data_IF_691799725191
#
_entry.id   IF_691799725191
#
_cell.length_a   1.000
_cell.length_b   1.000
_cell.length_c   1.000
_cell.angle_alpha   90.00
_cell.angle_beta   90.00
_cell.angle_gamma   90.00
#
_symmetry.space_group_name_H-M   'P 1'
#
loop_
_entity.id
_entity.type
_entity.pdbx_description
1 polymer ?
#
# COMPACT_ATOMS: atom_id res chain seq x y z
N UNK A 1 22.63 41.07 -64.68
CA UNK A 1 21.33 41.49 -65.34
C UNK A 1 19.92 40.90 -64.94
N UNK A 2 19.59 41.87 -64.47
CA UNK A 2 18.80 43.39 -65.07
C UNK A 2 17.76 42.45 -66.55
N UNK A 3 16.40 42.29 -66.26
CA UNK A 3 15.27 42.93 -67.43
C UNK A 3 14.26 41.72 -67.66
N UNK A 4 13.47 41.89 -67.90
CA UNK A 4 12.50 42.71 -68.49
C UNK A 4 11.01 42.24 -68.22
N UNK A 5 9.68 42.90 -67.62
CA UNK A 5 8.91 42.82 -68.21
C UNK A 5 8.41 42.79 -69.61
N UNK A 6 7.40 42.32 -69.30
CA UNK A 6 6.36 42.05 -70.73
C UNK A 6 4.82 42.25 -70.70
N UNK A 7 4.64 43.60 -70.93
CA UNK A 7 3.84 44.18 -71.39
C UNK A 7 2.82 43.58 -72.31
N UNK A 8 1.35 43.42 -72.28
CA UNK A 8 0.90 43.27 -72.91
C UNK A 8 -0.49 44.06 -73.18
N UNK A 9 -0.70 45.23 -73.84
CA UNK A 9 -1.92 45.86 -74.19
C UNK A 9 -2.43 45.47 -75.59
N UNK A 10 -4.24 46.03 -75.36
CA UNK A 10 -4.77 46.00 -76.60
C UNK A 10 -6.04 44.82 -76.80
N UNK A 11 -7.20 45.00 -76.42
CA UNK A 11 -7.86 46.02 -77.32
C UNK A 11 -9.36 46.23 -76.76
N UNK A 12 -8.89 47.55 -76.90
CA UNK A 12 -10.72 48.07 -76.70
C UNK A 12 -11.73 47.95 -77.59
N UNK A 13 -13.01 47.57 -77.02
CA UNK A 13 -14.09 47.25 -77.63
C UNK A 13 -15.01 48.38 -77.43
N UNK A 14 -15.07 49.27 -77.01
CA UNK A 14 -16.71 50.24 -76.86
C UNK A 14 -17.77 49.42 -77.54
N UNK A 15 -18.58 49.52 -76.72
CA UNK A 15 -20.19 48.98 -77.18
C UNK A 15 -20.68 50.13 -75.96
N UNK A 16 -21.50 51.25 -76.80
CA UNK A 16 -22.34 51.99 -76.83
C UNK A 16 -23.15 51.89 -75.37
N UNK A 17 -23.37 52.42 -74.50
CA UNK A 17 -24.12 52.37 -73.15
C UNK A 17 -25.49 53.15 -73.76
N UNK A 18 -26.68 52.44 -74.88
CA UNK A 18 -27.74 53.15 -74.62
C UNK A 18 -28.44 53.13 -73.27
N UNK A 19 -28.90 53.98 -73.65
CA UNK A 19 -30.31 54.30 -72.09
C UNK A 19 -31.24 53.02 -71.84
N UNK A 20 -31.11 52.49 -70.36
CA UNK A 20 -31.77 51.51 -70.14
C UNK A 20 -33.50 51.77 -70.63
N UNK A 21 -33.72 51.86 -71.69
CA UNK A 21 -35.44 51.48 -71.52
C UNK A 21 -36.48 50.13 -71.11
N UNK A 22 -37.05 50.67 -70.29
CA UNK A 22 -37.95 49.95 -69.42
C UNK A 22 -38.36 48.89 -70.21
N UNK A 23 -37.94 47.71 -69.68
CA UNK A 23 -38.55 46.42 -70.24
C UNK A 23 -39.85 46.23 -69.81
N UNK A 24 -40.43 46.04 -70.53
CA UNK A 24 -42.03 45.78 -70.23
C UNK A 24 -42.27 44.03 -70.34
N UNK A 25 -41.78 43.85 -69.48
CA UNK A 25 -42.03 41.95 -69.31
C UNK A 25 -43.85 42.02 -69.27
N UNK A 26 -44.22 41.20 -70.45
CA UNK A 26 -45.30 40.32 -70.45
C UNK A 26 -45.37 40.03 -69.46
N UNK A 27 -47.09 39.20 -68.49
CA UNK A 27 -47.38 38.61 -67.50
C UNK A 27 -46.94 36.95 -67.82
N UNK A 28 -46.52 36.44 -69.04
CA UNK A 28 -46.48 35.03 -69.56
C UNK A 28 -45.03 35.04 -69.01
N UNK A 29 -44.42 36.01 -69.04
CA UNK A 29 -42.71 35.99 -69.36
C UNK A 29 -42.09 35.91 -67.60
N UNK A 30 -42.89 37.07 -67.27
CA UNK A 30 -43.22 37.25 -65.43
C UNK A 30 -43.26 35.65 -64.91
N UNK A 31 -44.20 35.42 -64.84
CA UNK A 31 -44.63 33.85 -64.38
C UNK A 31 -43.39 32.78 -64.59
N UNK A 32 -43.13 32.29 -66.44
CA UNK A 32 -42.02 31.76 -66.47
C UNK A 32 -40.79 32.08 -65.68
N UNK A 33 -40.29 33.24 -65.12
CA UNK A 33 -39.15 33.44 -64.60
C UNK A 33 -39.41 33.09 -63.48
N UNK A 34 -40.33 33.49 -62.69
CA UNK A 34 -40.65 32.96 -61.13
C UNK A 34 -40.95 31.61 -60.86
N UNK A 35 -41.76 30.68 -61.52
CA UNK A 35 -41.51 29.42 -62.18
C UNK A 35 -39.73 28.54 -62.36
N UNK A 36 -39.18 29.14 -62.57
CA UNK A 36 -37.64 28.46 -63.22
C UNK A 36 -37.02 29.00 -61.57
N UNK A 37 -37.23 30.19 -60.96
CA UNK A 37 -36.72 30.44 -59.54
C UNK A 37 -37.03 29.41 -58.84
N UNK A 38 -38.51 29.50 -58.73
CA UNK A 38 -39.05 28.71 -57.78
C UNK A 38 -38.38 27.06 -57.83
N UNK A 39 -38.46 26.68 -59.14
CA UNK A 39 -37.63 25.06 -59.32
C UNK A 39 -36.58 25.32 -58.96
N UNK A 40 -35.79 26.23 -59.25
CA UNK A 40 -34.02 26.19 -59.13
C UNK A 40 -33.59 26.97 -57.47
N UNK A 41 -34.93 27.54 -56.45
CA UNK A 41 -34.64 27.70 -55.18
C UNK A 41 -34.82 26.07 -54.41
N UNK A 42 -35.99 25.21 -55.01
CA UNK A 42 -36.53 23.89 -54.71
C UNK A 42 -35.14 23.11 -54.64
N UNK A 43 -34.89 22.66 -55.87
CA UNK A 43 -33.15 22.04 -56.01
C UNK A 43 -32.46 22.30 -55.14
N UNK A 44 -32.26 23.99 -55.18
CA UNK A 44 -31.16 23.89 -54.50
C UNK A 44 -31.40 23.89 -52.48
N UNK A 45 -32.73 23.76 -52.41
CA UNK A 45 -32.97 23.15 -50.77
C UNK A 45 -32.98 22.00 -50.63
N UNK A 46 -33.49 21.13 -51.33
CA UNK A 46 -33.68 19.92 -51.43
C UNK A 46 -32.28 19.13 -51.79
N UNK A 47 -30.76 19.32 -52.53
CA UNK A 47 -29.46 19.42 -52.86
C UNK A 47 -28.90 20.38 -50.93
N UNK A 48 -29.43 21.10 -50.42
CA UNK A 48 -28.62 21.98 -49.50
C UNK A 48 -29.21 20.45 -48.13
N UNK A 49 -30.65 20.27 -48.22
CA UNK A 49 -31.52 19.60 -47.02
C UNK A 49 -30.70 17.99 -46.91
N UNK A 50 -30.30 16.86 -48.41
CA UNK A 50 -29.81 15.82 -48.83
C UNK A 50 -28.40 16.50 -48.18
N UNK A 51 -27.68 16.93 -48.60
CA UNK A 51 -25.92 17.53 -48.09
C UNK A 51 -25.92 17.42 -46.26
N UNK A 52 -27.16 18.07 -45.77
CA UNK A 52 -27.00 17.88 -44.33
C UNK A 52 -27.29 17.42 -43.51
N UNK A 53 -28.62 16.38 -44.58
CA UNK A 53 -28.85 14.41 -43.88
C UNK A 53 -27.62 13.94 -43.58
N UNK A 54 -26.64 13.58 -45.02
CA UNK A 54 -25.74 12.91 -45.05
C UNK A 54 -24.70 13.84 -44.03
N UNK A 55 -24.18 14.73 -43.95
CA UNK A 55 -23.40 15.57 -42.95
C UNK A 55 -23.53 15.07 -41.42
N UNK A 56 -25.23 15.20 -40.76
CA UNK A 56 -25.85 14.69 -39.75
C UNK A 56 -25.68 12.93 -39.61
N UNK A 57 -25.72 12.47 -40.23
CA UNK A 57 -25.71 10.87 -40.46
C UNK A 57 -24.04 9.74 -40.33
N UNK A 58 -22.86 11.00 -40.83
CA UNK A 58 -21.89 10.48 -40.48
C UNK A 58 -21.31 10.91 -39.90
N UNK A 59 -21.92 12.14 -39.14
CA UNK A 59 -21.04 12.69 -37.77
C UNK A 59 -21.98 12.08 -36.73
N UNK A 60 -23.38 11.09 -36.83
CA UNK A 60 -23.90 10.07 -35.77
C UNK A 60 -22.99 9.11 -35.95
N UNK A 61 -23.17 8.31 -37.13
CA UNK A 61 -21.61 7.15 -36.90
C UNK A 61 -20.54 7.43 -36.04
N UNK A 62 -19.70 8.27 -36.29
CA UNK A 62 -18.10 8.68 -35.85
C UNK A 62 -18.44 9.10 -34.48
N UNK A 63 -19.74 9.66 -34.39
CA UNK A 63 -19.65 9.61 -32.84
C UNK A 63 -20.14 8.51 -31.94
N UNK A 64 -21.19 8.18 -32.52
CA UNK A 64 -21.35 6.50 -31.90
C UNK A 64 -20.04 5.74 -31.99
N UNK A 65 -19.13 5.18 -33.27
CA UNK A 65 -17.93 4.63 -33.10
C UNK A 65 -17.03 4.95 -31.89
N UNK A 66 -17.05 6.17 -32.08
CA UNK A 66 -16.34 6.93 -30.23
C UNK A 66 -16.69 6.64 -29.38
N UNK A 67 -18.04 6.29 -28.97
CA UNK A 67 -18.63 6.06 -27.88
C UNK A 67 -18.22 4.75 -27.14
N UNK A 68 -18.87 3.99 -28.03
CA UNK A 68 -18.76 2.51 -28.20
C UNK A 68 -17.18 2.59 -28.03
N UNK A 69 -15.78 2.68 -28.92
CA UNK A 69 -14.63 2.30 -28.09
C UNK A 69 -14.07 3.00 -26.97
N UNK A 70 -14.53 3.81 -26.71
CA UNK A 70 -14.79 4.87 -25.49
C UNK A 70 -14.89 4.09 -24.15
N UNK A 71 -16.16 3.18 -24.22
CA UNK A 71 -16.57 2.28 -23.54
C UNK A 71 -16.24 1.27 -23.19
N UNK A 72 -15.48 0.40 -24.56
CA UNK A 72 -14.70 -0.92 -24.51
C UNK A 72 -13.40 -0.68 -23.58
N UNK A 73 -12.28 0.29 -23.99
CA UNK A 73 -11.41 0.92 -23.45
C UNK A 73 -11.32 1.13 -22.30
N UNK A 74 -12.56 1.97 -21.25
CA UNK A 74 -13.00 2.05 -19.91
C UNK A 74 -13.38 0.67 -19.22
N UNK A 75 -13.60 0.05 -20.22
CA UNK A 75 -14.16 -1.27 -19.65
C UNK A 75 -12.39 -2.40 -19.04
N UNK A 76 -11.92 -2.48 -20.26
CA UNK A 76 -10.59 -3.24 -20.43
C UNK A 76 -9.73 -2.60 -19.28
N UNK A 77 -9.86 -1.34 -19.08
CA UNK A 77 -8.95 -0.39 -18.21
C UNK A 77 -9.03 -0.80 -16.86
N UNK A 78 -10.32 -0.85 -16.07
CA UNK A 78 -11.28 -1.36 -15.21
C UNK A 78 -11.06 -2.47 -14.86
N UNK A 79 -10.67 -3.67 -15.63
CA UNK A 79 -10.51 -4.71 -15.41
C UNK A 79 -9.12 -5.00 -15.30
N UNK A 80 -8.24 -4.52 -16.32
CA UNK A 80 -6.63 -4.41 -16.04
C UNK A 80 -6.60 -3.86 -14.77
N UNK A 81 -6.64 -2.82 -14.63
CA UNK A 81 -6.88 -2.15 -13.04
C UNK A 81 -7.16 -3.13 -11.24
N UNK A 82 -8.26 -3.65 -11.70
CA UNK A 82 -8.74 -5.02 -10.82
C UNK A 82 -7.39 -6.14 -11.09
N UNK A 83 -7.34 -6.34 -12.19
CA UNK A 83 -6.66 -7.42 -12.07
C UNK A 83 -5.49 -7.03 -11.77
N UNK A 84 -4.60 -6.03 -12.11
CA UNK A 84 -3.17 -5.24 -11.12
C UNK A 84 -3.59 -4.94 -9.79
N UNK A 85 -4.25 -4.70 -8.68
CA UNK A 85 -5.12 -4.63 -8.07
C UNK A 85 -4.84 -6.10 -7.08
N UNK A 86 -5.64 -7.07 -7.84
CA UNK A 86 -5.35 -8.77 -7.55
C UNK A 86 -3.96 -9.31 -7.39
N UNK A 87 -3.52 -8.86 -8.21
CA UNK A 87 -1.94 -9.23 -8.33
C UNK A 87 -0.59 -8.61 -7.56
N UNK A 88 -0.69 -7.18 -7.08
CA UNK A 88 -0.08 -6.56 -6.18
C UNK A 88 -0.87 -7.14 -4.67
N UNK A 89 -2.07 -7.31 -4.28
CA UNK A 89 -2.54 -7.87 -3.16
C UNK A 89 -2.17 -9.37 -3.03
N UNK A 90 -1.57 -10.17 -3.90
CA UNK A 90 -1.02 -11.38 -3.62
C UNK A 90 0.64 -11.21 -3.79
N UNK A 91 0.79 -10.19 -4.59
CA UNK A 91 2.63 -10.34 -4.48
C UNK A 91 2.76 -9.62 -2.91
N UNK A 92 1.69 -8.92 -2.45
CA UNK A 92 1.97 -8.69 -0.88
C UNK A 92 1.65 -9.63 -0.03
N UNK A 93 0.53 -10.65 0.00
CA UNK A 93 0.38 -11.44 0.76
C UNK A 93 1.79 -12.51 0.55
N UNK A 94 2.25 -12.92 -0.42
CA UNK A 94 3.13 -13.85 -0.41
C UNK A 94 4.14 -13.44 0.41
N UNK A 95 4.57 -12.09 -0.08
CA UNK A 95 6.27 -11.09 0.84
C UNK A 95 6.06 -11.15 1.89
N UNK A 96 4.72 -10.96 2.56
CA UNK A 96 4.41 -11.17 3.72
C UNK A 96 4.41 -12.89 4.52
N UNK A 97 3.84 -13.73 3.68
CA UNK A 97 4.23 -15.11 4.27
C UNK A 97 5.62 -15.34 4.21
N UNK A 98 6.57 -15.16 3.20
CA UNK A 98 7.86 -15.43 2.98
C UNK A 98 8.63 -14.53 4.55
N UNK A 99 8.39 -13.70 4.74
CA UNK A 99 8.61 -12.81 5.77
C UNK A 99 8.62 -13.60 6.52
N UNK A 100 7.53 -13.74 6.98
CA UNK A 100 7.00 -14.60 7.86
C UNK A 100 7.80 -16.00 8.84
N UNK A 101 7.79 -16.70 7.73
CA UNK A 101 8.67 -17.95 7.76
C UNK A 101 9.85 -17.87 8.03
N UNK A 102 10.97 -16.59 7.52
CA UNK A 102 12.28 -15.98 8.08
C UNK A 102 12.33 -15.86 9.32
N UNK A 103 11.44 -14.94 9.40
CA UNK A 103 11.18 -14.29 10.91
C UNK A 103 11.20 -15.60 12.04
N UNK A 104 9.73 -16.32 11.56
CA UNK A 104 9.98 -17.27 12.22
C UNK A 104 11.10 -18.21 12.70
N UNK A 105 11.77 -18.27 11.85
CA UNK A 105 12.97 -19.17 11.59
C UNK A 105 14.18 -18.38 12.45
N UNK A 106 14.45 -17.06 12.40
CA UNK A 106 15.41 -16.65 13.30
C UNK A 106 14.80 -16.75 14.70
N UNK A 107 13.26 -16.59 15.05
CA UNK A 107 13.20 -16.42 16.62
C UNK A 107 13.71 -18.04 17.06
N UNK A 108 13.25 -18.98 16.13
CA UNK A 108 13.79 -20.40 16.75
C UNK A 108 14.76 -20.53 16.46
N UNK A 109 15.73 -19.91 15.92
CA UNK A 109 17.76 -19.73 16.14
C UNK A 109 17.48 -19.36 17.35
N UNK A 110 16.72 -18.18 18.09
CA UNK A 110 17.19 -17.50 18.97
C UNK A 110 16.75 -18.00 20.47
N UNK A 111 15.87 -19.43 20.07
CA UNK A 111 15.34 -19.85 21.40
C UNK A 111 13.65 -18.93 21.48
N UNK A 112 13.51 -18.56 21.04
CA UNK A 112 12.11 -16.80 21.07
C UNK A 112 10.86 -18.50 20.72
N UNK A 113 9.83 -17.33 20.95
CA UNK A 113 8.38 -18.10 20.77
C UNK A 113 8.50 -18.11 19.06
N UNK A 114 7.91 -18.49 18.39
CA UNK A 114 7.65 -18.73 16.47
C UNK A 114 6.26 -17.78 16.54
N UNK A 115 5.35 -17.79 17.39
CA UNK A 115 3.87 -17.00 17.43
C UNK A 115 4.32 -15.83 17.52
N UNK A 116 5.48 -15.31 17.85
CA UNK A 116 5.99 -13.85 17.78
C UNK A 116 6.05 -12.83 16.24
N UNK A 117 6.39 -14.02 15.23
CA UNK A 117 6.60 -13.91 13.99
C UNK A 117 5.73 -13.10 13.46
N UNK A 118 4.28 -13.09 13.49
CA UNK A 118 2.61 -12.88 13.30
C UNK A 118 3.00 -10.83 13.25
N UNK A 119 3.35 -10.81 14.85
CA UNK A 119 3.47 -9.32 15.02
C UNK A 119 4.32 -8.65 14.39
N UNK A 120 5.62 -9.66 14.32
CA UNK A 120 7.34 -9.06 13.82
C UNK A 120 6.79 -8.37 12.40
N UNK A 121 6.54 -9.34 11.43
CA UNK A 121 6.44 -9.00 10.35
C UNK A 121 5.43 -7.85 10.18
N UNK A 122 4.66 -7.29 10.94
CA UNK A 122 3.80 -5.78 10.53
C UNK A 122 4.77 -4.87 10.52
N UNK A 123 6.11 -5.04 11.44
CA UNK A 123 7.29 -3.53 10.99
C UNK A 123 7.42 -3.90 9.81
N UNK A 124 7.64 -4.88 8.66
CA UNK A 124 7.49 -4.60 7.20
C UNK A 124 8.93 -4.34 7.26
N UNK A 125 9.81 -4.36 8.00
CA UNK A 125 11.68 -4.40 7.80
C UNK A 125 12.11 -5.04 8.52
N UNK A 126 13.25 -5.77 7.81
CA UNK A 126 13.98 -6.37 8.40
C UNK A 126 15.50 -6.47 8.98
N UNK A 127 15.51 -5.31 9.02
CA UNK A 127 16.02 -4.76 10.05
C UNK A 127 16.17 -3.70 11.53
N UNK A 128 14.91 -3.94 11.19
CA UNK A 128 13.70 -3.49 12.78
C UNK A 128 13.38 -4.53 13.34
N UNK A 129 13.13 -5.85 12.26
CA UNK A 129 12.54 -7.09 13.04
C UNK A 129 13.91 -7.86 13.83
N UNK A 130 14.75 -7.83 12.93
CA UNK A 130 16.30 -8.29 13.89
C UNK A 130 16.87 -7.78 15.02
N UNK A 131 16.61 -6.17 14.81
CA UNK A 131 16.75 -5.03 16.02
C UNK A 131 15.91 -5.44 17.23
N UNK A 132 14.59 -5.91 17.17
CA UNK A 132 13.53 -6.42 18.05
C UNK A 132 13.67 -7.70 18.56
N UNK A 133 14.24 -8.59 17.52
CA UNK A 133 14.75 -9.94 18.11
C UNK A 133 15.74 -10.46 19.06
N UNK A 134 16.91 -8.96 18.75
CA UNK A 134 18.09 -9.49 20.04
C UNK A 134 17.33 -8.72 20.98
N UNK A 135 16.89 -7.94 20.79
CA UNK A 135 16.10 -6.67 22.31
C UNK A 135 15.32 -7.84 22.99
N UNK A 136 14.52 -8.78 22.63
CA UNK A 136 13.80 -9.56 23.20
C UNK A 136 14.31 -10.75 23.58
N UNK A 137 15.55 -11.64 23.07
CA UNK A 137 16.42 -12.36 23.38
C UNK A 137 16.96 -11.70 24.58
N UNK A 138 17.59 -10.78 24.63
CA UNK A 138 18.50 -10.17 25.88
C UNK A 138 17.50 -9.96 26.86
N UNK A 139 16.17 -9.51 26.63
CA UNK A 139 15.20 -9.11 27.99
C UNK A 139 14.97 -10.64 28.48
N UNK A 140 14.55 -11.89 28.01
CA UNK A 140 14.69 -12.74 27.91
C UNK A 140 15.18 -13.59 28.73
N UNK A 141 16.58 -13.78 28.55
CA UNK A 141 18.23 -14.09 29.57
C UNK A 141 17.90 -13.06 30.14
N UNK A 142 17.51 -11.97 30.46
CA UNK A 142 17.80 -11.52 31.32
C UNK A 142 16.73 -11.73 32.27
N UNK A 143 15.51 -11.89 32.16
CA UNK A 143 14.73 -12.40 33.33
C UNK A 143 14.75 -13.59 33.67
N UNK A 144 15.31 -14.74 32.76
CA UNK A 144 15.51 -15.95 33.57
C UNK A 144 16.70 -16.13 34.49
N UNK A 145 17.69 -15.17 34.09
CA UNK A 145 18.99 -14.76 35.32
C UNK A 145 18.20 -14.77 36.45
N UNK A 146 17.48 -12.92 36.03
CA UNK A 146 16.77 -12.69 37.48
C UNK A 146 15.84 -13.62 38.13
N UNK A 147 15.11 -14.32 37.76
CA UNK A 147 14.14 -15.02 38.00
C UNK A 147 14.96 -16.49 38.87
N UNK A 148 16.03 -16.94 38.18
CA UNK A 148 16.82 -18.04 38.92
C UNK A 148 17.31 -17.65 40.04
N UNK A 149 18.12 -16.34 40.00
CA UNK A 149 18.97 -15.41 41.22
C UNK A 149 17.53 -15.13 42.28
N UNK A 150 16.69 -14.95 42.38
CA UNK A 150 15.51 -14.69 42.84
C UNK A 150 15.13 -16.07 43.96
N UNK A 151 14.79 -17.32 43.08
CA UNK A 151 15.10 -18.83 43.52
C UNK A 151 15.56 -18.88 44.24
N UNK A 152 16.93 -18.93 44.28
CA UNK A 152 18.12 -19.11 44.87
C UNK A 152 18.08 -19.04 46.20
N UNK A 153 17.94 -17.43 46.00
CA UNK A 153 17.93 -16.90 46.92
C UNK A 153 17.07 -17.14 48.39
N UNK A 154 15.68 -17.25 47.74
CA UNK A 154 14.78 -17.77 48.34
C UNK A 154 14.78 -19.65 49.03
N UNK A 155 15.84 -20.44 48.43
CA UNK A 155 16.35 -21.51 48.86
C UNK A 155 17.42 -21.52 49.71
N UNK A 156 17.78 -20.09 50.24
CA UNK A 156 18.31 -19.81 51.51
C UNK A 156 18.10 -21.32 52.67
N UNK A 157 18.73 -21.86 53.07
CA UNK A 157 18.49 -23.16 53.93
C UNK A 157 17.94 -22.46 55.33
N UNK A 158 16.37 -22.96 55.24
CA UNK A 158 15.93 -22.84 56.71
C UNK A 158 16.56 -23.16 57.52
N UNK A 159 17.72 -22.84 57.92
CA UNK A 159 18.37 -22.92 59.18
C UNK A 159 17.53 -23.18 60.08
N UNK A 160 17.10 -24.46 60.08
CA UNK A 160 16.22 -25.05 61.33
C UNK A 160 17.55 -25.04 61.99
N UNK A 161 17.95 -23.99 62.58
CA UNK A 161 18.21 -23.75 63.90
C UNK A 161 17.55 -24.70 65.12
N UNK A 162 17.86 -25.60 65.34
CA UNK A 162 18.33 -26.37 66.50
C UNK A 162 18.61 -25.85 67.46
N UNK A 163 16.70 -24.97 68.06
CA UNK A 163 17.01 -24.19 69.14
C UNK A 163 17.35 -25.26 70.52
N UNK A 164 18.59 -24.85 71.09
CA UNK A 164 19.37 -25.76 72.05
C UNK A 164 18.77 -25.26 73.03
N UNK A 165 18.00 -25.67 74.13
CA UNK A 165 17.65 -25.36 74.90
C UNK A 165 18.83 -25.05 76.20
N UNK A 166 18.65 -24.58 77.33
CA UNK A 166 19.87 -23.87 78.43
C UNK A 166 19.99 -25.20 79.45
N UNK A 167 19.88 -26.26 79.03
CA UNK A 167 20.07 -27.26 79.83
C UNK A 167 20.19 -28.59 79.53
N UNK A 168 21.35 -28.19 78.47
CA UNK A 168 21.64 -29.81 77.68
C UNK A 168 22.80 -30.27 78.51
N UNK A 169 23.43 -31.42 78.79
CA UNK A 169 23.81 -32.09 79.43
C UNK A 169 25.37 -32.25 78.70
N UNK A 170 26.21 -33.16 79.16
CA UNK A 170 27.42 -33.45 78.74
C UNK A 170 27.06 -34.63 77.43
N UNK A 171 26.06 -35.79 78.29
CA UNK A 171 26.47 -36.94 77.21
C UNK A 171 25.73 -36.41 76.52
N UNK A 172 24.61 -35.87 76.13
CA UNK A 172 23.89 -35.36 74.67
C UNK A 172 24.87 -34.38 73.87
N UNK A 173 25.49 -33.75 74.44
CA UNK A 173 26.55 -32.44 73.61
C UNK A 173 27.69 -33.61 73.12
N UNK A 174 28.32 -35.07 73.49
CA UNK A 174 28.91 -35.76 73.21
C UNK A 174 28.32 -36.03 72.42
N UNK A 175 27.12 -36.48 71.93
CA UNK A 175 26.24 -37.36 71.22
C UNK A 175 26.21 -36.14 69.83
N UNK A 176 26.52 -35.18 70.29
CA UNK A 176 26.20 -34.13 68.56
C UNK A 176 27.14 -34.18 67.63
N UNK A 177 26.21 -33.89 66.46
CA UNK A 177 27.68 -33.91 65.27
C UNK A 177 28.26 -32.61 65.67
N UNK A 178 29.29 -32.69 64.76
CA UNK A 178 30.36 -31.57 64.41
C UNK A 178 29.23 -30.25 63.94
N UNK A 179 28.27 -30.62 63.25
CA UNK A 179 27.43 -29.14 62.41
C UNK A 179 26.26 -28.59 63.83
N UNK A 180 25.84 -29.36 64.69
CA UNK A 180 25.04 -28.98 65.81
C UNK A 180 26.11 -28.48 67.17
N UNK A 181 27.34 -28.70 67.40
CA UNK A 181 28.42 -28.41 68.10
C UNK A 181 28.81 -26.96 67.30
N UNK A 182 29.08 -26.81 66.46
CA UNK A 182 29.15 -25.49 65.77
C UNK A 182 27.75 -24.22 65.93
N UNK A 183 26.81 -25.08 65.82
CA UNK A 183 25.58 -23.89 65.80
C UNK A 183 25.25 -24.09 67.11
N UNK A 184 26.04 -25.10 68.31
CA UNK A 184 25.50 -24.43 69.96
C UNK A 184 26.27 -23.57 69.72
N UNK A 185 27.66 -23.41 69.81
CA UNK A 185 28.69 -22.23 69.55
C UNK A 185 28.51 -21.20 69.19
N UNK A 186 27.55 -21.43 67.68
CA UNK A 186 27.25 -19.97 67.27
C UNK A 186 26.18 -19.17 67.84
N UNK A 187 25.21 -20.02 68.74
CA UNK A 187 24.29 -19.54 69.22
C UNK A 187 24.10 -19.56 71.09
N UNK A 188 24.89 -20.11 71.80
CA UNK A 188 25.43 -19.97 73.10
C UNK A 188 26.70 -20.60 73.41
N UNK A 189 27.29 -19.63 73.23
CA UNK A 189 29.13 -19.72 73.32
C UNK A 189 29.34 -19.82 75.07
N UNK A 190 28.84 -19.95 76.29
CA UNK A 190 28.14 -20.04 77.26
C UNK A 190 28.68 -21.40 77.97
N UNK A 191 27.49 -21.95 77.16
CA UNK A 191 26.94 -23.20 77.49
C UNK A 191 28.34 -24.25 76.74
N UNK A 192 28.29 -23.73 75.27
CA UNK A 192 29.17 -24.83 74.54
C UNK A 192 30.59 -25.04 75.87
N UNK A 193 31.42 -23.92 75.60
CA UNK A 193 32.30 -23.56 76.68
C UNK A 193 32.28 -24.24 78.17
N UNK A 194 31.48 -24.14 78.90
CA UNK A 194 31.00 -24.76 79.71
C UNK A 194 31.04 -26.73 79.54
N UNK A 195 30.16 -27.25 78.72
CA UNK A 195 30.30 -28.18 78.00
C UNK A 195 31.64 -28.61 77.39
N UNK A 196 32.50 -28.34 77.15
CA UNK A 196 34.01 -28.15 76.91
C UNK A 196 34.96 -28.69 77.62
N UNK A 197 34.45 -27.71 78.90
CA UNK A 197 35.24 -27.10 80.11
C UNK A 197 35.18 -28.50 81.53
N UNK A 198 34.05 -29.58 81.60
CA UNK A 198 33.51 -30.20 82.80
C UNK A 198 33.98 -31.54 81.94
#
# INVERSE_FOLDING_TARGET
MAEEVNNNESTEQEKQNQPDEPKTLTQSELDRLMDKHAAKALEKQQAEFEKKLNDALEKGKSEGERLAQMSAEQKAQEEAKQRLKELEDKEHELNQRELKVTVASTLKERELPTDLADYLVELGDADKISNVVDGLQQAVQQGINDGITKRLRQKSPQNGATQFGDDIDKKEFDAMTAAERATLFAQNKELFNKLTEA
#
